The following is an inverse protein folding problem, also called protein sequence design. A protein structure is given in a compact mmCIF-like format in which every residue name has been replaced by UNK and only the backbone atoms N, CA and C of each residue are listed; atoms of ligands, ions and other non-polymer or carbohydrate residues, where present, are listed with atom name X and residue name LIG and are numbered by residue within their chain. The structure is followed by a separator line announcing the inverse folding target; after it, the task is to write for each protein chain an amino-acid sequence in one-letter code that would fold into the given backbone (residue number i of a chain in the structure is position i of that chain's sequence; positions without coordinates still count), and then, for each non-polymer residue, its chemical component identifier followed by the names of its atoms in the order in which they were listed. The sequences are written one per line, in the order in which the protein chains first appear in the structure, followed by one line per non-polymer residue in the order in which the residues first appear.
data_IF_993347761788
#
_entry.id   IF_993347761788
#
_cell.length_a   1.000
_cell.length_b   1.000
_cell.length_c   1.000
_cell.angle_alpha   90.00
_cell.angle_beta   90.00
_cell.angle_gamma   90.00
#
_symmetry.space_group_name_H-M   'P 1'
#
loop_
_entity.id
_entity.type
_entity.pdbx_description
1 polymer ?
#
# COMPACT_ATOMS: atom_id res chain seq x y z
N UNK A 1 -1.60 11.61 -22.79
CA UNK A 1 -2.61 12.89 -22.40
C UNK A 1 -2.70 11.82 -20.92
N UNK A 2 -1.88 12.41 -19.96
CA UNK A 2 -1.89 11.84 -18.85
C UNK A 2 -1.40 12.32 -17.78
N UNK A 3 -1.39 13.59 -16.94
CA UNK A 3 -1.16 14.08 -15.82
C UNK A 3 -1.86 15.24 -15.27
N UNK A 4 -3.21 15.48 -15.17
CA UNK A 4 -3.79 16.38 -14.33
C UNK A 4 -4.65 16.27 -12.99
N UNK A 5 -4.43 14.87 -12.36
CA UNK A 5 -4.36 14.58 -11.10
C UNK A 5 -3.25 15.11 -10.17
N UNK A 6 -2.97 16.47 -10.41
CA UNK A 6 -1.61 16.70 -9.85
C UNK A 6 -1.96 18.06 -8.36
N UNK A 7 -2.42 18.53 -8.20
CA UNK A 7 -1.86 19.72 -7.47
C UNK A 7 -2.47 19.63 -6.15
N UNK A 8 -3.88 19.69 -6.12
CA UNK A 8 -4.64 19.70 -4.68
C UNK A 8 -4.83 18.59 -3.87
N UNK A 9 -4.44 17.32 -4.62
CA UNK A 9 -4.11 15.98 -3.43
C UNK A 9 -2.58 15.88 -2.47
N UNK A 10 -1.57 16.06 -3.48
CA UNK A 10 -0.52 16.12 -2.82
C UNK A 10 -0.63 17.11 -1.69
N UNK A 11 -1.21 18.67 -1.55
CA UNK A 11 -1.10 19.09 0.01
C UNK A 11 -1.39 18.25 0.88
N UNK A 12 -3.05 17.49 1.03
CA UNK A 12 -3.39 16.76 1.81
C UNK A 12 -3.04 15.51 1.82
N UNK A 13 -2.22 15.01 1.12
CA UNK A 13 -1.64 13.50 1.76
C UNK A 13 -0.43 14.47 2.63
N UNK A 14 0.34 15.37 2.23
CA UNK A 14 1.87 15.49 3.25
C UNK A 14 1.61 15.76 4.77
N UNK A 15 0.23 16.23 4.72
CA UNK A 15 0.14 16.58 6.07
C UNK A 15 -0.67 15.83 7.23
N UNK A 16 -0.74 14.77 6.38
CA UNK A 16 -1.66 13.25 7.30
C UNK A 16 -0.36 12.42 7.11
N UNK A 17 0.35 11.92 6.25
CA UNK A 17 1.81 11.38 6.28
C UNK A 17 2.88 12.17 6.91
N UNK A 18 3.12 13.18 7.37
CA UNK A 18 4.27 12.91 7.65
C UNK A 18 5.10 12.41 8.23
N UNK A 19 6.47 11.91 7.30
CA UNK A 19 7.47 11.23 7.41
C UNK A 19 7.63 10.11 6.32
N UNK A 20 6.37 9.79 5.48
CA UNK A 20 6.22 8.59 4.29
C UNK A 20 7.17 9.63 3.14
N UNK A 21 8.11 8.89 2.62
CA UNK A 21 8.76 9.04 1.07
C UNK A 21 7.87 9.34 0.06
N UNK A 22 7.96 10.10 -1.18
CA UNK A 22 7.42 10.50 -1.96
C UNK A 22 6.92 9.06 -2.85
N UNK A 23 7.74 8.37 -3.14
CA UNK A 23 7.65 7.03 -3.73
C UNK A 23 6.68 6.16 -2.80
N UNK A 24 6.78 6.15 -1.63
CA UNK A 24 5.55 5.81 -0.78
C UNK A 24 4.19 5.99 -0.68
N UNK A 25 4.15 7.05 -0.95
CA UNK A 25 2.91 7.92 -1.13
C UNK A 25 2.38 7.48 -2.26
N UNK A 26 3.03 7.44 -3.51
CA UNK A 26 2.82 7.37 -4.74
C UNK A 26 2.63 5.64 -4.70
N UNK A 27 3.23 4.71 -4.65
CA UNK A 27 2.91 3.68 -4.20
C UNK A 27 1.08 3.36 -3.65
N UNK A 28 0.81 3.62 -2.35
CA UNK A 28 -0.66 3.88 -1.91
C UNK A 28 -1.20 4.41 -2.89
N UNK A 29 -1.13 5.51 -3.45
CA UNK A 29 -2.17 5.77 -4.17
C UNK A 29 -2.24 5.04 -5.20
N UNK A 30 -1.39 4.19 -6.08
CA UNK A 30 -1.71 3.37 -7.05
C UNK A 30 -2.26 2.26 -7.12
N UNK A 31 -1.96 1.71 -5.25
CA UNK A 31 -2.73 0.37 -4.95
C UNK A 31 -4.27 0.89 -4.95
N UNK A 32 -4.84 2.24 -3.85
CA UNK A 32 -5.81 2.34 -4.06
C UNK A 32 -6.82 2.84 -5.76
N UNK A 33 -5.73 3.33 -6.22
CA UNK A 33 -6.30 3.64 -7.99
C UNK A 33 -6.46 2.09 -8.45
N UNK A 34 -5.80 0.89 -8.35
CA UNK A 34 -6.04 -0.20 -9.13
C UNK A 34 -7.00 -1.07 -8.40
N UNK A 35 -7.07 -0.96 -7.29
CA UNK A 35 -8.84 -2.03 -6.89
C UNK A 35 -9.83 -1.10 -6.56
N UNK A 36 -9.90 0.56 -6.60
CA UNK A 36 -10.96 1.12 -6.96
C UNK A 36 -11.76 0.59 -7.85
N UNK A 37 -10.91 0.63 -9.08
CA UNK A 37 -11.58 -0.20 -10.54
C UNK A 37 -12.33 -1.44 -10.21
N UNK A 38 -11.96 -2.38 -9.24
CA UNK A 38 -12.33 -3.76 -9.09
C UNK A 38 -13.80 -3.58 -7.45
N UNK A 39 -13.91 -1.96 -7.61
CA UNK A 39 -15.19 -1.79 -6.41
C UNK A 39 -14.59 -2.04 -5.30
N UNK A 40 -13.31 -2.42 -4.34
CA UNK A 40 -13.08 -2.53 -3.47
C UNK A 40 -12.52 -1.10 -3.07
N UNK A 41 -13.53 -0.16 -1.63
CA UNK A 41 -13.31 0.72 -1.39
C UNK A 41 -12.34 0.57 -0.08
N UNK A 42 -11.41 -0.27 0.20
CA UNK A 42 -10.63 -0.39 1.39
C UNK A 42 -9.14 -0.81 1.13
N UNK A 43 -8.09 -0.34 1.46
CA UNK A 43 -7.07 -1.12 1.20
C UNK A 43 -6.79 -2.10 2.24
N UNK A 44 -6.02 -3.44 1.66
CA UNK A 44 -5.48 -4.25 2.54
C UNK A 44 -4.09 -4.62 2.05
N UNK A 45 -3.07 -5.46 3.08
CA UNK A 45 -1.58 -5.50 2.57
C UNK A 45 -1.87 -5.85 1.52
N UNK A 46 -2.63 -6.68 1.06
CA UNK A 46 -2.56 -7.77 -0.20
C UNK A 46 -2.28 -6.49 -1.60
N UNK A 47 -3.25 -5.29 -1.56
CA UNK A 47 -3.37 -4.17 -2.39
C UNK A 47 -1.95 -3.20 -2.13
N UNK A 48 -1.60 -3.05 -0.73
CA UNK A 48 -0.62 -2.44 -0.46
C UNK A 48 0.73 -3.18 -1.55
N UNK A 49 0.65 -4.34 -1.47
CA UNK A 49 1.96 -5.05 -2.44
C UNK A 49 1.75 -4.71 -3.49
N UNK A 50 0.33 -4.64 -4.18
CA UNK A 50 -0.05 -4.37 -5.50
C UNK A 50 0.52 -2.74 -5.97
N UNK A 51 0.04 -2.04 -5.18
CA UNK A 51 0.69 -0.75 -5.26
C UNK A 51 2.29 -0.43 -5.22
N UNK A 52 2.78 -1.50 -4.76
CA UNK A 52 4.17 -1.33 -4.24
C UNK A 52 4.89 -1.85 -5.92
N UNK A 53 4.36 -3.09 -6.30
CA UNK A 53 4.86 -3.45 -7.50
C UNK A 53 4.38 -2.69 -8.38
N UNK A 54 3.31 -2.08 -8.71
CA UNK A 54 3.10 -1.05 -9.79
C UNK A 54 3.71 0.58 -9.65
N UNK A 55 4.17 0.64 -8.98
CA UNK A 55 5.49 1.82 -9.06
C UNK A 55 6.09 1.56 -9.35
N UNK A 56 7.08 0.09 -9.19
CA UNK A 56 8.10 -0.41 -10.16
C UNK A 56 9.33 0.36 -10.10
N UNK A 57 9.48 0.98 -9.54
CA UNK A 57 10.81 1.75 -9.03
C UNK A 57 11.48 2.06 -7.79
N UNK A 58 10.87 1.55 -6.83
CA UNK A 58 10.91 1.25 -5.68
C UNK A 58 11.60 0.30 -5.25
N UNK A 59 12.39 0.03 -4.45
CA UNK A 59 13.06 -1.04 -3.45
C UNK A 59 12.58 -2.38 -3.17
N UNK A 60 11.39 -1.95 -2.90
CA UNK A 60 10.57 -3.13 -2.51
C UNK A 60 9.93 -3.55 -3.91
N UNK A 61 9.95 -2.90 -4.92
CA UNK A 61 9.33 -3.81 -6.36
C UNK A 61 10.19 -4.64 -6.54
N UNK A 62 11.59 -3.99 -6.29
CA UNK A 62 12.83 -5.31 -6.91
C UNK A 62 12.53 -6.27 -6.49
N UNK A 63 12.98 -6.33 -5.02
CA UNK A 63 12.71 -7.35 -4.15
C UNK A 63 11.48 -8.32 -4.78
N UNK A 64 9.69 -7.63 -4.59
CA UNK A 64 9.00 -8.49 -5.01
C UNK A 64 9.16 -9.17 -6.23
N UNK A 65 9.42 -8.43 -7.20
CA UNK A 65 10.00 -9.09 -9.00
C UNK A 65 10.65 -10.40 -8.64
N UNK A 66 11.82 -9.86 -7.58
CA UNK A 66 12.69 -11.33 -7.76
C UNK A 66 12.61 -12.01 -6.76
N UNK A 67 11.57 -12.06 -6.01
CA UNK A 67 9.98 -13.15 -5.49
C UNK A 67 9.59 -13.66 -6.16
N UNK A 68 9.52 -13.31 -7.48
CA UNK A 68 8.57 -14.00 -8.93
C UNK A 68 7.08 -13.58 -8.44
N UNK A 69 6.80 -12.48 -7.31
CA UNK A 69 5.87 -12.13 -7.09
C UNK A 69 5.12 -11.07 -8.58
N UNK A 70 3.78 -11.43 -9.14
CA UNK A 70 3.90 -10.48 -10.05
C UNK A 70 2.56 -10.02 -9.70
N UNK A 71 1.61 -8.50 -10.19
CA UNK A 71 1.05 -7.79 -10.01
C UNK A 71 -0.38 -8.74 -10.21
N UNK A 72 -0.40 -9.74 -10.92
CA UNK A 72 -1.53 -10.61 -11.50
C UNK A 72 -2.22 -11.39 -10.21
N UNK A 73 -0.97 -12.11 -9.88
CA UNK A 73 -0.55 -13.40 -9.06
C UNK A 73 -1.47 -12.51 -7.59
N UNK A 74 -1.31 -11.38 -7.31
CA UNK A 74 -1.49 -10.44 -6.17
C UNK A 74 -3.05 -10.89 -6.78
N UNK A 75 -3.65 -9.86 -7.36
CA UNK A 75 -5.07 -9.74 -8.28
C UNK A 75 -5.75 -10.94 -7.94
N UNK A 76 -5.28 -12.25 -8.26
CA UNK A 76 -5.75 -13.62 -8.00
C UNK A 76 -5.67 -13.75 -6.40
N UNK A 77 -5.11 -13.55 -5.18
CA UNK A 77 -4.61 -13.77 -4.12
C UNK A 77 -5.82 -13.09 -3.61
N UNK A 78 -6.03 -11.44 -4.02
CA UNK A 78 -7.41 -10.29 -3.55
C UNK A 78 -8.42 -11.06 -3.72
N UNK A 79 -8.69 -11.55 -4.83
CA UNK A 79 -10.17 -11.94 -5.24
C UNK A 79 -10.65 -13.14 -4.59
N UNK A 80 -9.61 -14.51 -3.80
CA UNK A 80 -9.61 -15.79 -3.44
C UNK A 80 -9.73 -15.40 -1.73
N UNK A 81 -8.91 -13.87 -1.46
CA UNK A 81 -8.97 -13.82 -0.24
C UNK A 81 -9.94 -12.40 0.06
N UNK A 82 -10.44 -12.16 -0.50
CA UNK A 82 -11.30 -10.84 0.19
C UNK A 82 -12.79 -11.58 -0.07
N UNK A 83 -13.56 -11.72 0.88
CA UNK A 83 -15.06 -12.10 0.76
C UNK A 83 -15.70 -10.70 0.30
N UNK A 84 -16.63 -11.45 -0.29
CA UNK A 84 -17.55 -9.97 -0.82
C UNK A 84 -18.30 -9.40 0.48
N UNK A 85 -17.48 -8.55 1.60
CA UNK A 85 -18.25 -8.37 2.62
C UNK A 85 -19.10 -7.49 2.18
N UNK A 86 -20.00 -6.98 2.70
CA UNK A 86 -20.93 -6.07 2.85
C UNK A 86 -20.90 -5.24 3.85
N UNK A 87 -21.20 -4.15 4.26
CA UNK A 87 -21.58 -3.56 5.54
C UNK A 87 -20.46 -3.39 6.56
N UNK A 88 -21.39 -3.47 8.09
CA UNK A 88 -20.03 -3.04 8.68
C UNK A 88 -19.03 -3.66 9.08
N UNK A 89 -19.01 -5.26 9.02
CA UNK A 89 -17.96 -5.70 8.88
C UNK A 89 -16.80 -5.78 8.21
N UNK A 90 -16.99 -4.81 6.97
CA UNK A 90 -15.78 -4.34 5.94
C UNK A 90 -15.21 -3.30 6.24
N UNK A 91 -16.16 -2.24 6.94
CA UNK A 91 -15.45 -1.24 7.85
C UNK A 91 -14.82 -1.25 9.39
N UNK A 92 -15.25 -2.70 9.94
CA UNK A 92 -14.54 -3.56 10.68
C UNK A 92 -12.82 -4.14 10.48
N UNK A 93 -13.35 -4.71 9.20
CA UNK A 93 -12.24 -5.26 8.88
C UNK A 93 -10.86 -4.19 8.20
N UNK A 94 -11.60 -3.35 7.63
CA UNK A 94 -10.90 -1.84 7.44
C UNK A 94 -9.85 -1.07 8.36
N UNK A 95 -10.61 -1.02 9.59
CA UNK A 95 -9.75 -0.18 10.56
C UNK A 95 -8.59 -1.34 11.40
N UNK A 96 -9.12 -2.59 11.02
CA UNK A 96 -7.89 -3.83 12.17
C UNK A 96 -6.73 -3.96 11.21
N UNK A 97 -7.19 -4.51 9.92
CA UNK A 97 -5.89 -5.14 9.10
C UNK A 97 -4.89 -4.12 8.54
N UNK A 98 -5.02 -3.08 7.96
CA UNK A 98 -4.17 -1.86 7.67
C UNK A 98 -3.33 -1.31 8.78
N UNK A 99 -4.20 -0.85 9.87
CA UNK A 99 -3.63 -0.10 10.62
C UNK A 99 -2.54 -0.49 11.32
N UNK A 100 -2.88 -2.18 11.54
CA UNK A 100 -1.81 -2.80 12.55
C UNK A 100 -0.30 -3.40 11.72
N UNK A 101 -0.48 -3.43 9.95
CA UNK A 101 0.71 -3.46 9.20
C UNK A 101 1.12 -1.97 9.33
N UNK A 102 0.49 -0.81 9.27
CA UNK A 102 1.00 0.24 9.23
C UNK A 102 1.94 0.39 10.17
N UNK A 103 1.32 0.31 11.35
CA UNK A 103 2.42 0.59 12.72
C UNK A 103 3.26 -0.39 13.08
N UNK A 104 3.39 -1.46 12.31
CA UNK A 104 4.82 -2.35 12.42
C UNK A 104 5.81 -1.73 11.40
N UNK A 105 5.33 -1.07 10.29
CA UNK A 105 6.09 -0.53 9.53
C UNK A 105 6.79 0.96 9.82
N UNK A 106 6.81 1.27 10.46
CA UNK A 106 6.65 2.54 11.81
C UNK A 106 7.58 1.92 12.73
N UNK A 107 7.48 0.78 13.40
CA UNK A 107 8.54 -0.06 14.31
C UNK A 107 9.46 -0.28 13.40
N UNK A 108 9.79 -1.01 12.47
CA UNK A 108 10.73 -1.25 11.54
C UNK A 108 11.55 -0.08 11.10
N UNK A 109 10.79 0.95 10.58
CA UNK A 109 11.68 2.09 10.30
C UNK A 109 12.49 2.34 11.64
N UNK A 110 11.68 2.72 12.66
CA UNK A 110 12.29 3.02 13.95
C UNK A 110 13.34 2.34 14.49
N UNK A 111 13.46 0.77 14.25
CA UNK A 111 14.27 -0.22 14.29
C UNK A 111 15.76 0.06 13.97
N UNK A 112 15.49 0.78 12.50
CA UNK A 112 16.90 1.12 11.64
C UNK A 112 17.41 2.42 11.48
N UNK A 113 16.55 3.03 12.70
CA UNK A 113 17.24 4.12 12.78
C UNK A 113 16.37 5.08 11.98
N UNK A 114 15.67 5.10 10.69
CA UNK A 114 15.14 5.95 9.45
C UNK A 114 14.28 6.50 10.06
N UNK A 115 14.46 8.33 9.65
CA UNK A 115 13.39 9.22 10.39
C UNK A 115 12.07 9.23 8.89
N UNK A 116 12.40 8.50 8.55
CA UNK A 116 11.31 8.11 7.04
C UNK A 116 10.28 6.81 7.04
N UNK A 117 9.14 6.61 6.26
CA UNK A 117 9.23 5.48 5.93
C UNK A 117 9.36 5.35 4.45
N UNK A 118 10.32 4.69 3.85
CA UNK A 118 10.23 4.25 2.95
C UNK A 118 9.80 2.75 2.50
N UNK A 119 9.25 2.24 1.34
CA UNK A 119 8.73 1.38 0.90
C UNK A 119 9.49 0.24 1.25
N UNK A 120 10.26 -0.06 1.64
CA UNK A 120 11.21 -1.07 2.36
C UNK A 120 10.44 -1.35 3.68
N UNK A 121 9.84 -0.12 4.34
CA UNK A 121 9.75 -0.47 5.69
C UNK A 121 8.15 -1.08 6.01
N UNK A 122 7.37 -0.30 4.73
CA UNK A 122 6.26 -0.98 4.18
C UNK A 122 6.60 -2.48 3.98
N UNK A 123 7.07 -3.14 3.32
CA UNK A 123 7.33 -4.18 2.79
C UNK A 123 7.61 -5.34 4.15
N UNK A 124 8.82 -5.14 4.79
CA UNK A 124 9.41 -5.78 6.11
C UNK A 124 7.96 -5.86 7.07
N UNK A 125 7.26 -4.67 7.25
CA UNK A 125 6.10 -4.41 8.51
C UNK A 125 4.86 -5.54 7.79
N UNK A 126 4.87 -5.47 6.42
CA UNK A 126 3.81 -6.70 5.30
C UNK A 126 4.23 -7.73 5.77
N UNK A 127 5.74 -8.70 6.30
CA UNK A 127 5.55 -10.05 6.28
C UNK A 127 6.14 -10.48 7.69
N UNK A 128 5.95 -9.35 8.60
CA UNK A 128 5.52 -9.73 9.97
C UNK A 128 4.11 -10.16 10.36
#
# INVERSE_FOLDING_TARGET
MSSRLGRGIRCIAKAKFEGFTKTTLEAIMLAREEFRRLEYDYICKEQLLAGLIGEGTCVAAQVLKSMGITLEGIRKQVEKKSPRVCGFAAIWFLLTCVASDLVRSFEEARKLGHNYIGPEHILLGLLR
#
